data_IF_530961859884
#
_entry.id   IF_530961859884
#
_cell.length_a   1.000
_cell.length_b   1.000
_cell.length_c   1.000
_cell.angle_alpha   90.00
_cell.angle_beta   90.00
_cell.angle_gamma   90.00
#
_symmetry.space_group_name_H-M   'P 1'
#
loop_
_entity.id
_entity.type
_entity.pdbx_description
1 polymer ?
#
# COMPACT_ATOMS: atom_id res chain seq x y z
N UNK A 1 -1.24 -35.50 -4.15
CA UNK A 1 -0.13 -34.28 -4.15
C UNK A 1 0.74 -33.94 -5.78
N UNK A 2 0.70 -32.54 -6.03
CA UNK A 2 1.89 -32.43 -7.16
C UNK A 2 3.78 -32.62 -6.89
N UNK A 3 3.95 -32.79 -7.73
CA UNK A 3 5.24 -33.17 -8.00
C UNK A 3 5.68 -31.99 -7.50
N UNK A 4 5.95 -30.59 -7.96
CA UNK A 4 5.82 -29.53 -7.65
C UNK A 4 5.71 -29.43 -5.96
N UNK A 5 4.65 -29.82 -5.38
CA UNK A 5 4.16 -29.13 -4.16
C UNK A 5 5.29 -30.26 -3.30
N UNK A 6 5.44 -31.89 -3.44
CA UNK A 6 6.49 -32.78 -2.93
C UNK A 6 7.81 -32.19 -2.95
N UNK A 7 8.16 -31.61 -3.96
CA UNK A 7 9.71 -31.10 -4.19
C UNK A 7 9.54 -29.88 -3.04
N UNK A 8 8.83 -28.96 -3.15
CA UNK A 8 8.64 -27.92 -1.79
C UNK A 8 8.93 -28.09 -0.47
N UNK A 9 7.79 -29.17 -0.66
CA UNK A 9 7.76 -29.72 0.74
C UNK A 9 9.35 -30.55 1.60
N UNK A 10 9.50 -31.47 0.86
CA UNK A 10 10.79 -31.94 0.69
C UNK A 10 12.20 -31.39 1.26
N UNK A 11 12.30 -30.47 0.54
CA UNK A 11 13.37 -29.30 0.47
C UNK A 11 13.08 -28.24 1.81
N UNK A 12 11.92 -28.29 1.97
CA UNK A 12 11.76 -27.08 3.22
C UNK A 12 11.94 -27.99 4.20
N UNK A 13 11.16 -29.46 4.79
CA UNK A 13 11.43 -29.90 5.67
C UNK A 13 12.76 -30.56 5.57
N UNK A 14 14.07 -30.75 5.18
CA UNK A 14 15.19 -31.06 5.46
C UNK A 14 15.95 -29.60 5.74
N UNK A 15 15.66 -28.39 5.34
CA UNK A 15 15.79 -27.55 6.15
C UNK A 15 15.67 -26.66 7.29
N UNK A 16 14.24 -27.00 7.74
CA UNK A 16 13.71 -26.79 9.15
C UNK A 16 14.67 -27.36 9.74
N UNK A 17 14.46 -26.08 11.23
CA UNK A 17 15.43 -26.89 12.58
C UNK A 17 14.80 -26.18 13.57
N UNK A 18 15.02 -27.09 14.23
CA UNK A 18 14.28 -26.73 16.27
C UNK A 18 15.52 -25.61 16.99
N UNK A 19 15.13 -24.10 17.36
CA UNK A 19 15.37 -23.58 18.22
C UNK A 19 15.63 -24.24 19.63
N UNK A 20 16.43 -23.41 20.48
CA UNK A 20 17.21 -23.44 21.69
C UNK A 20 15.13 -22.92 22.63
N UNK A 21 14.46 -22.37 21.64
CA UNK A 21 13.32 -22.42 22.96
C UNK A 21 12.06 -23.22 22.04
N UNK A 22 12.35 -24.41 21.42
CA UNK A 22 11.13 -25.13 20.99
C UNK A 22 10.53 -24.49 19.61
N UNK A 23 11.03 -23.41 19.22
CA UNK A 23 10.50 -23.20 17.90
C UNK A 23 11.35 -23.67 16.58
N UNK A 24 10.29 -23.49 15.46
CA UNK A 24 10.60 -23.70 14.29
C UNK A 24 12.09 -22.50 13.88
N UNK A 25 12.58 -22.80 13.26
CA UNK A 25 14.04 -21.66 12.47
C UNK A 25 14.01 -22.45 11.74
N UNK A 26 14.99 -21.21 10.38
CA UNK A 26 16.13 -21.91 9.16
C UNK A 26 16.85 -20.85 9.35
N UNK A 27 18.13 -21.83 9.94
CA UNK A 27 19.37 -21.75 10.37
C UNK A 27 20.79 -21.56 8.93
N UNK A 28 21.16 -20.80 9.00
CA UNK A 28 22.36 -20.85 7.34
C UNK A 28 21.80 -19.65 6.39
N UNK A 29 22.74 -19.06 5.58
CA UNK A 29 22.38 -18.63 4.49
C UNK A 29 21.57 -19.68 3.27
N UNK A 30 21.72 -20.81 2.87
CA UNK A 30 21.13 -21.63 1.98
C UNK A 30 19.79 -22.03 2.96
N UNK A 31 19.49 -22.43 3.65
CA UNK A 31 18.19 -22.48 4.42
C UNK A 31 17.20 -21.28 4.22
N UNK A 32 17.71 -19.92 4.71
CA UNK A 32 16.90 -18.54 4.51
C UNK A 32 16.74 -18.81 2.92
N UNK A 33 17.54 -18.82 2.36
CA UNK A 33 17.18 -19.08 0.48
C UNK A 33 16.30 -19.44 0.58
N UNK A 34 16.34 -21.11 0.64
CA UNK A 34 14.79 -21.74 0.29
C UNK A 34 14.09 -21.60 0.32
N UNK A 35 14.07 -21.30 1.98
CA UNK A 35 12.51 -20.66 2.63
C UNK A 35 12.17 -19.42 2.07
N UNK A 36 12.84 -18.84 1.76
CA UNK A 36 12.05 -17.43 1.09
C UNK A 36 12.08 -17.68 -0.54
N UNK A 37 12.02 -18.55 -0.93
CA UNK A 37 11.73 -19.29 -2.95
C UNK A 37 10.93 -20.19 -2.32
N UNK A 38 10.81 -20.88 -1.75
CA UNK A 38 9.70 -21.81 -1.95
C UNK A 38 8.40 -21.80 -1.17
N UNK A 39 8.69 -21.30 0.08
CA UNK A 39 7.18 -21.19 1.16
C UNK A 39 6.47 -20.11 0.50
N UNK A 40 6.23 -19.34 -0.08
CA UNK A 40 5.51 -18.70 -1.27
C UNK A 40 4.73 -19.45 -2.03
N UNK A 41 5.65 -19.94 -2.86
CA UNK A 41 4.97 -21.32 -3.62
C UNK A 41 4.11 -22.43 -2.76
N UNK A 42 4.63 -22.52 -1.70
CA UNK A 42 4.09 -23.71 -0.75
C UNK A 42 2.68 -23.11 -0.36
N UNK A 43 2.70 -22.08 0.59
CA UNK A 43 2.01 -21.27 0.55
C UNK A 43 0.38 -21.34 -0.30
N UNK A 44 0.63 -20.46 -1.49
CA UNK A 44 -0.52 -20.88 -2.27
C UNK A 44 -1.15 -22.37 -3.36
N UNK A 45 -0.11 -23.40 -3.42
CA UNK A 45 -0.87 -24.31 -3.79
C UNK A 45 -1.58 -25.09 -2.69
N UNK A 46 -1.23 -24.59 -1.08
CA UNK A 46 -1.88 -25.15 -0.35
C UNK A 46 -2.87 -24.37 0.18
N UNK A 47 -3.09 -23.48 -1.03
CA UNK A 47 -3.99 -22.62 -0.68
C UNK A 47 -4.40 -21.50 1.27
N UNK A 48 -3.10 -21.71 1.26
CA UNK A 48 -2.97 -20.80 3.02
C UNK A 48 -2.87 -19.10 2.46
N UNK A 49 -3.68 -18.36 2.11
CA UNK A 49 -3.73 -17.11 2.10
C UNK A 49 -3.86 -16.64 3.27
N UNK A 50 -3.19 -15.81 4.10
CA UNK A 50 -3.44 -14.97 5.05
C UNK A 50 -4.42 -13.94 5.40
N UNK A 51 -4.83 -13.56 4.16
CA UNK A 51 -6.18 -12.45 3.53
C UNK A 51 -6.97 -13.07 4.11
N UNK A 52 -7.15 -13.96 2.98
CA UNK A 52 -8.38 -15.11 3.61
C UNK A 52 -8.47 -15.65 4.99
N UNK A 53 -7.56 -15.98 5.24
CA UNK A 53 -7.94 -16.14 7.07
C UNK A 53 -7.61 -15.15 7.92
N UNK A 54 -7.90 -14.03 7.71
CA UNK A 54 -7.78 -13.00 8.36
C UNK A 54 -6.41 -13.19 9.72
N UNK A 55 -5.36 -13.30 9.20
CA UNK A 55 -4.33 -13.75 10.09
C UNK A 55 -2.87 -12.88 9.19
N UNK A 56 -2.22 -12.93 10.48
CA UNK A 56 -0.68 -12.49 9.91
C UNK A 56 -0.05 -13.92 9.29
N UNK A 57 0.15 -13.47 8.21
CA UNK A 57 1.24 -14.20 7.57
C UNK A 57 2.52 -14.93 8.51
N UNK A 58 3.29 -14.07 9.08
CA UNK A 58 4.38 -14.81 9.70
C UNK A 58 3.79 -15.28 10.91
N UNK A 59 2.63 -15.19 11.25
CA UNK A 59 1.94 -16.59 12.17
C UNK A 59 1.81 -18.06 11.42
N UNK A 60 0.72 -17.64 9.70
CA UNK A 60 1.05 -18.36 8.99
C UNK A 60 1.86 -19.29 9.00
N UNK A 61 3.43 -18.49 8.29
CA UNK A 61 4.11 -19.12 7.92
C UNK A 61 4.99 -19.69 9.46
N UNK A 62 5.13 -19.84 10.63
CA UNK A 62 5.03 -20.20 11.90
C UNK A 62 5.02 -21.34 12.09
N UNK A 63 3.10 -21.80 11.88
CA UNK A 63 2.86 -22.43 11.98
C UNK A 63 3.06 -23.44 11.13
N UNK A 64 3.02 -23.44 9.83
CA UNK A 64 3.42 -24.18 8.50
C UNK A 64 5.15 -24.82 8.82
N UNK A 65 5.93 -24.60 9.17
CA UNK A 65 7.06 -24.44 9.57
C UNK A 65 7.13 -25.34 11.02
N UNK A 66 6.13 -25.19 11.89
CA UNK A 66 6.17 -26.22 12.85
C UNK A 66 5.34 -27.60 12.64
N UNK A 67 4.45 -27.78 11.42
CA UNK A 67 4.02 -29.15 10.68
C UNK A 67 5.27 -29.45 9.80
N UNK A 68 6.22 -28.59 9.18
CA UNK A 68 7.40 -29.00 8.57
C UNK A 68 8.47 -29.60 9.36
N UNK A 69 8.80 -29.16 10.58
CA UNK A 69 9.68 -30.27 11.61
C UNK A 69 9.56 -31.09 11.66
N UNK A 70 8.20 -31.43 12.15
CA UNK A 70 7.08 -32.20 12.35
C UNK A 70 7.34 -33.62 11.01
N UNK A 71 7.19 -32.93 10.40
CA UNK A 71 6.85 -34.34 8.95
C UNK A 71 9.02 -34.35 8.76
N UNK A 72 9.46 -33.58 9.10
CA UNK A 72 11.12 -33.74 8.96
C UNK A 72 11.35 -35.39 9.51
N UNK A 73 11.02 -35.47 10.54
CA UNK A 73 11.33 -36.97 11.48
C UNK A 73 10.86 -38.68 10.74
N UNK A 74 9.85 -38.66 9.15
CA UNK A 74 9.00 -38.88 8.15
C UNK A 74 9.61 -39.29 7.58
N UNK A 75 9.38 -41.19 7.24
CA UNK A 75 10.04 -41.48 5.76
C UNK A 75 9.96 -40.96 4.42
N UNK A 76 8.40 -40.06 5.09
CA UNK A 76 8.09 -38.90 3.90
C UNK A 76 7.45 -37.97 4.46
N UNK A 77 8.26 -36.88 4.36
CA UNK A 77 7.54 -35.71 4.81
C UNK A 77 6.22 -34.98 4.25
N UNK A 78 6.48 -34.92 2.45
CA UNK A 78 5.40 -34.74 2.17
C UNK A 78 4.22 -35.25 2.22
N UNK A 79 3.85 -36.55 2.13
CA UNK A 79 2.67 -37.52 2.60
C UNK A 79 2.55 -37.02 4.17
N UNK A 80 2.96 -37.84 5.23
CA UNK A 80 2.90 -36.44 6.46
C UNK A 80 2.12 -35.00 6.24
N UNK A 81 2.89 -34.35 5.40
CA UNK A 81 1.94 -33.01 5.35
C UNK A 81 0.64 -33.08 4.75
N UNK A 82 0.50 -33.90 3.77
CA UNK A 82 -0.65 -34.37 2.92
C UNK A 82 -2.09 -34.70 3.57
N UNK A 83 -1.40 -35.76 4.64
CA UNK A 83 -2.13 -36.25 5.92
C UNK A 83 -2.84 -35.52 6.79
N UNK A 84 -1.93 -34.41 7.06
CA UNK A 84 -2.05 -34.07 8.51
C UNK A 84 -2.74 -32.43 8.00
N UNK A 85 -2.55 -31.80 6.85
CA UNK A 85 -2.89 -30.76 6.48
C UNK A 85 -4.23 -30.47 6.61
N UNK A 86 -5.64 -31.03 6.79
CA UNK A 86 -7.14 -30.82 7.01
C UNK A 86 -6.74 -30.31 8.62
N UNK A 87 -6.15 -31.29 9.57
CA UNK A 87 -5.90 -30.92 10.85
C UNK A 87 -5.38 -29.95 10.82
N UNK A 88 -3.98 -29.24 9.56
CA UNK A 88 -3.81 -28.11 10.43
C UNK A 88 -4.66 -27.07 10.09
N UNK A 89 -5.00 -27.23 8.54
CA UNK A 89 -6.08 -25.93 7.96
C UNK A 89 -7.49 -25.88 9.45
N UNK A 90 -8.20 -27.04 9.60
CA UNK A 90 -8.51 -26.78 10.94
C UNK A 90 -8.38 -25.93 11.82
N UNK A 91 -7.10 -26.34 12.53
CA UNK A 91 -6.60 -24.99 13.75
C UNK A 91 -6.77 -23.97 13.54
N UNK A 92 -6.18 -23.37 11.59
CA UNK A 92 -5.75 -22.48 11.65
C UNK A 92 -7.33 -21.57 11.41
N UNK A 93 -8.39 -22.51 10.88
CA UNK A 93 -9.68 -21.82 11.14
C UNK A 93 -10.66 -21.40 12.15
N UNK A 94 -10.43 -22.53 13.18
CA UNK A 94 -11.13 -22.81 14.55
C UNK A 94 -10.56 -21.40 15.56
N UNK A 95 -9.65 -20.37 15.32
CA UNK A 95 -9.36 -19.78 16.11
C UNK A 95 -10.50 -18.08 15.63
N UNK A 96 -11.27 -18.30 16.42
CA UNK A 96 -12.39 -17.04 16.45
C UNK A 96 -12.06 -16.24 15.64
N UNK A 97 -12.53 -15.48 14.77
CA UNK A 97 -12.53 -13.87 14.45
C UNK A 97 -12.47 -13.23 15.85
N UNK A 98 -12.17 -12.33 16.30
CA UNK A 98 -12.29 -11.25 17.16
C UNK A 98 -12.47 -10.05 16.74
N UNK A 99 -13.20 -9.14 17.56
CA UNK A 99 -13.42 -8.15 16.96
C UNK A 99 -11.97 -6.93 17.51
N UNK A 100 -11.49 -5.99 16.93
CA UNK A 100 -10.38 -5.51 17.34
C UNK A 100 -10.67 -4.00 17.01
N UNK A 101 -10.70 -3.23 17.61
CA UNK A 101 -10.46 -1.78 17.65
C UNK A 101 -9.27 -1.18 17.27
N UNK A 102 -9.20 -0.35 16.63
CA UNK A 102 -8.04 0.20 16.11
C UNK A 102 -8.81 1.65 16.26
N UNK A 103 -7.68 2.99 16.89
CA UNK A 103 -7.97 4.21 16.99
C UNK A 103 -6.35 4.73 17.30
N UNK A 104 -6.67 6.29 16.70
CA UNK A 104 -5.70 6.98 16.68
C UNK A 104 -5.48 8.67 16.01
N UNK A 105 -5.04 9.63 16.41
CA UNK A 105 -4.39 10.81 15.63
C UNK A 105 -4.58 10.70 14.69
N UNK A 106 -4.91 11.54 14.06
CA UNK A 106 -4.16 11.87 12.45
C UNK A 106 -4.17 13.43 12.79
N UNK A 107 -2.85 14.00 11.65
CA UNK A 107 -2.52 15.19 12.15
C UNK A 107 -3.06 16.05 10.85
N UNK A 108 -4.18 15.59 10.96
CA UNK A 108 -5.43 16.35 9.85
C UNK A 108 -5.75 17.93 10.68
N UNK A 109 -5.77 19.47 10.27
CA UNK A 109 -6.32 20.20 11.09
C UNK A 109 -7.78 20.32 10.92
N UNK A 110 -8.57 19.77 12.65
CA UNK A 110 -9.77 20.22 13.05
C UNK A 110 -10.05 21.43 12.68
N UNK A 111 -9.71 22.32 12.41
CA UNK A 111 -10.63 23.64 11.93
C UNK A 111 -10.90 23.10 10.35
N UNK A 112 -10.36 22.19 9.48
CA UNK A 112 -11.42 22.07 8.57
C UNK A 112 -11.26 20.78 8.30
N UNK A 113 -12.66 20.08 9.79
CA UNK A 113 -13.05 18.99 9.60
C UNK A 113 -14.63 18.98 8.43
N UNK A 114 -15.00 20.07 8.16
CA UNK A 114 -16.01 20.16 7.44
C UNK A 114 -15.69 19.60 5.32
N UNK A 115 -14.29 19.46 5.60
CA UNK A 115 -13.81 19.44 3.77
C UNK A 115 -13.91 17.56 4.34
N UNK A 116 -13.94 16.86 4.95
CA UNK A 116 -13.48 15.77 4.82
C UNK A 116 -14.80 15.25 6.07
N UNK A 117 -15.78 13.84 4.75
CA UNK A 117 -16.81 12.79 5.63
C UNK A 117 -16.12 12.65 7.18
N UNK A 118 -17.39 12.48 8.07
CA UNK A 118 -17.40 11.94 9.54
C UNK A 118 -16.86 10.42 9.23
N UNK A 119 -16.61 9.77 7.67
CA UNK A 119 -17.07 8.24 7.80
C UNK A 119 -16.57 8.17 6.36
N UNK A 120 -15.11 7.48 5.98
CA UNK A 120 -14.67 7.08 4.54
C UNK A 120 -14.21 6.05 4.22
N UNK A 121 -15.08 4.98 3.70
CA UNK A 121 -14.19 3.74 3.38
C UNK A 121 -13.48 3.31 2.18
N UNK A 122 -12.38 2.59 2.92
CA UNK A 122 -11.29 1.83 1.53
C UNK A 122 -11.42 0.70 1.47
N UNK A 123 -12.05 0.05 0.51
CA UNK A 123 -12.39 -1.11 0.49
C UNK A 123 -12.75 -1.96 1.37
N UNK A 124 -12.04 -3.08 2.09
CA UNK A 124 -12.62 -3.27 3.47
C UNK A 124 -12.51 -2.83 4.57
N UNK A 125 -12.36 -1.13 4.83
CA UNK A 125 -12.12 -1.14 5.91
C UNK A 125 -12.66 0.46 5.93
N UNK A 126 -13.58 0.83 7.22
CA UNK A 126 -14.14 1.71 7.20
C UNK A 126 -13.51 2.90 8.35
N UNK A 127 -12.95 3.64 8.20
CA UNK A 127 -12.66 4.59 8.73
C UNK A 127 -13.12 5.77 9.16
N UNK A 128 -13.66 6.18 10.83
CA UNK A 128 -14.92 6.42 11.40
C UNK A 128 -14.41 7.63 12.25
N UNK A 129 -14.53 9.06 12.27
CA UNK A 129 -13.70 9.82 13.06
C UNK A 129 -14.97 10.46 14.39
N UNK A 130 -13.95 10.89 15.11
CA UNK A 130 -14.00 11.35 16.11
C UNK A 130 -14.67 12.27 17.04
N UNK A 131 -14.82 12.71 18.10
CA UNK A 131 -14.61 14.33 18.58
C UNK A 131 -13.38 14.19 19.83
N UNK A 132 -12.68 14.87 19.66
CA UNK A 132 -11.62 14.65 20.84
C UNK A 132 -11.60 14.19 21.98
N UNK A 133 -13.11 14.69 22.34
CA UNK A 133 -13.30 14.17 24.05
C UNK A 133 -14.14 12.75 24.15
N UNK A 134 -14.91 12.43 22.80
CA UNK A 134 -15.10 11.22 22.90
C UNK A 134 -14.17 10.35 22.83
N UNK A 135 -13.12 10.62 21.82
CA UNK A 135 -11.94 10.17 21.70
C UNK A 135 -11.13 9.77 23.10
N UNK A 136 -10.99 10.47 24.02
CA UNK A 136 -10.04 10.74 24.65
C UNK A 136 -10.97 9.33 25.35
N UNK A 137 -12.18 10.08 26.03
CA UNK A 137 -13.10 9.32 27.08
C UNK A 137 -13.19 7.98 27.00
N UNK A 138 -13.21 7.46 24.86
CA UNK A 138 -13.39 6.22 25.33
C UNK A 138 -12.30 5.34 25.03
N UNK A 139 -11.24 6.10 24.53
CA UNK A 139 -10.26 5.31 24.13
C UNK A 139 -8.54 5.45 24.38
N UNK A 140 -8.89 6.61 24.90
CA UNK A 140 -7.35 7.11 25.78
C UNK A 140 -7.02 6.01 27.40
N UNK A 141 -6.32 5.30 27.69
CA UNK A 141 -6.04 4.90 28.71
C UNK A 141 -5.82 5.51 29.62
N UNK A 142 -6.52 5.33 31.34
CA UNK A 142 -6.58 6.46 31.97
C UNK A 142 -5.64 6.14 32.76
N UNK A 143 -4.33 6.97 32.70
CA UNK A 143 -3.20 7.33 33.51
C UNK A 143 -3.31 7.41 34.78
N UNK A 144 -4.27 7.38 35.37
CA UNK A 144 -4.44 7.98 37.03
C UNK A 144 -3.25 6.44 37.92
N UNK A 145 -2.40 7.15 37.98
CA UNK A 145 -1.11 6.91 39.28
C UNK A 145 -1.54 5.86 40.68
N UNK A 146 -2.72 6.10 40.66
CA UNK A 146 -3.39 5.13 41.87
C UNK A 146 -3.52 4.28 42.15
N UNK A 147 -3.85 3.56 40.53
CA UNK A 147 -4.27 2.08 40.29
C UNK A 147 -2.88 1.28 40.24
N UNK A 148 -2.78 0.04 40.65
CA UNK A 148 -1.66 -0.93 39.90
C UNK A 148 -1.77 -0.77 38.18
N UNK A 149 -0.77 -0.02 37.36
CA UNK A 149 -0.91 -0.22 36.18
C UNK A 149 -0.84 -1.30 35.56
N UNK A 150 -1.38 -1.97 34.56
CA UNK A 150 -1.18 -2.68 33.62
C UNK A 150 0.05 -2.66 32.63
N UNK A 151 1.08 -4.07 32.75
CA UNK A 151 2.24 -3.47 32.24
C UNK A 151 2.40 -2.68 30.79
N UNK A 152 0.71 -2.76 29.99
CA UNK A 152 0.64 -2.17 28.33
C UNK A 152 0.66 -0.70 28.77
N UNK A 153 0.11 0.05 29.58
CA UNK A 153 -0.74 1.70 29.71
C UNK A 153 0.54 1.97 30.21
N UNK A 154 1.53 1.26 31.22
CA UNK A 154 3.27 1.80 31.72
C UNK A 154 3.71 2.21 30.52
N UNK A 155 4.17 1.07 29.44
CA UNK A 155 4.21 1.09 28.05
C UNK A 155 4.09 2.22 27.10
N UNK A 156 3.31 2.33 27.15
CA UNK A 156 2.21 3.91 26.28
C UNK A 156 2.71 4.71 26.89
N UNK A 157 2.66 5.21 28.68
CA UNK A 157 2.77 6.20 29.21
C UNK A 157 4.65 6.72 28.59
N UNK A 158 5.43 5.66 28.86
CA UNK A 158 6.72 6.08 28.63
C UNK A 158 6.97 6.26 27.07
N UNK A 159 6.54 5.84 26.25
CA UNK A 159 6.65 5.91 24.64
C UNK A 159 5.93 7.61 24.34
N UNK A 160 5.07 7.74 24.92
CA UNK A 160 4.42 9.33 24.95
C UNK A 160 5.03 10.48 25.76
N UNK A 161 5.90 9.69 26.64
CA UNK A 161 6.76 11.01 27.46
C UNK A 161 8.08 11.32 26.54
N UNK A 162 8.68 10.27 25.47
CA UNK A 162 9.60 10.76 24.60
C UNK A 162 9.73 11.14 23.25
N UNK A 163 8.23 11.10 23.09
CA UNK A 163 7.95 11.41 21.51
C UNK A 163 7.51 13.01 21.57
N UNK A 164 8.24 13.51 20.27
CA UNK A 164 8.00 15.16 20.14
C UNK A 164 6.33 14.65 19.76
N UNK A 165 5.61 14.25 19.51
CA UNK A 165 4.22 14.37 19.24
C UNK A 165 3.35 14.20 20.55
N UNK A 166 2.13 15.23 20.38
CA UNK A 166 1.34 15.28 21.46
C UNK A 166 0.21 14.10 20.81
N UNK A 167 -0.08 13.18 21.86
CA UNK A 167 -1.26 12.54 21.29
C UNK A 167 -2.25 13.10 21.45
N UNK A 168 -2.61 14.63 21.98
CA UNK A 168 -3.67 14.98 22.78
C UNK A 168 -4.17 16.60 21.97
N UNK A 169 -3.23 16.54 20.82
CA UNK A 169 -3.15 17.55 20.14
C UNK A 169 -4.40 18.07 20.05
N UNK A 170 -4.74 18.99 20.00
CA UNK A 170 -6.55 19.87 19.75
C UNK A 170 -6.56 20.27 18.06
N UNK A 171 -5.69 20.45 17.44
CA UNK A 171 -5.92 20.94 15.88
C UNK A 171 -5.36 19.48 15.26
N UNK A 172 -5.77 17.84 15.97
CA UNK A 172 -5.37 17.03 15.25
C UNK A 172 -7.37 16.18 15.04
N UNK A 173 -7.21 15.46 13.94
CA UNK A 173 -8.41 14.67 14.14
C UNK A 173 -8.15 13.37 14.70
N UNK A 174 -9.39 12.64 14.93
CA UNK A 174 -9.07 11.63 16.11
C UNK A 174 -10.17 10.36 14.82
N UNK A 175 -9.38 9.31 14.97
CA UNK A 175 -10.23 8.04 14.20
C UNK A 175 -10.56 6.74 15.27
N UNK A 176 -11.19 5.95 14.20
CA UNK A 176 -10.88 4.41 15.09
C UNK A 176 -11.85 3.76 13.51
N UNK A 177 -11.29 2.48 13.56
CA UNK A 177 -12.00 1.50 12.62
C UNK A 177 -12.12 0.24 14.11
N UNK A 178 -13.00 -0.74 13.18
CA UNK A 178 -13.38 -1.38 14.18
C UNK A 178 -13.10 -2.74 12.94
N UNK A 179 -12.34 -3.92 13.73
CA UNK A 179 -11.68 -5.07 12.64
C UNK A 179 -11.97 -6.32 13.15
N UNK A 180 -12.88 -7.16 11.95
CA UNK A 180 -12.58 -8.19 12.50
C UNK A 180 -11.55 -9.58 12.13
N UNK A 181 -10.64 -9.86 13.35
CA UNK A 181 -9.16 -10.72 12.41
C UNK A 181 -9.17 -12.07 13.17
N UNK A 182 -8.40 -12.95 13.14
CA UNK A 182 -7.87 -14.06 13.91
C UNK A 182 -6.40 -13.30 14.58
N UNK A 183 -5.91 -12.55 14.58
CA UNK A 183 -4.84 -11.94 15.05
C UNK A 183 -5.07 -10.35 15.00
N UNK A 184 -4.45 -9.86 16.11
CA UNK A 184 -4.12 -8.38 16.36
C UNK A 184 -3.30 -7.73 15.32
N UNK A 185 -2.11 -8.83 15.10
CA UNK A 185 -1.65 -7.52 14.28
C UNK A 185 -1.69 -8.09 12.71
N UNK A 186 -2.78 -8.78 12.32
CA UNK A 186 -3.34 -8.61 11.42
C UNK A 186 -4.12 -7.36 11.06
N UNK A 187 -5.03 -7.27 12.26
CA UNK A 187 -6.29 -6.19 11.96
C UNK A 187 -5.20 -5.29 11.69
N UNK A 188 -4.43 -5.00 13.04
CA UNK A 188 -3.54 -3.63 12.74
C UNK A 188 -2.86 -3.08 11.06
N UNK A 189 -2.14 -4.48 10.72
CA UNK A 189 -1.25 -4.39 9.86
C UNK A 189 -2.61 -3.63 8.29
N UNK A 190 -3.92 -4.16 8.36
CA UNK A 190 -4.64 -4.16 7.61
C UNK A 190 -5.37 -2.67 7.65
N UNK A 191 -5.40 -2.03 8.98
CA UNK A 191 -5.71 -0.83 8.73
C UNK A 191 -4.74 -0.02 8.69
N UNK A 192 -3.35 -0.18 9.03
CA UNK A 192 -2.39 0.62 8.03
C UNK A 192 -2.13 0.65 6.67
N UNK A 193 -2.36 -0.31 6.29
CA UNK A 193 -2.28 -0.70 4.51
C UNK A 193 -3.78 -0.12 4.06
N UNK A 194 -4.86 0.30 4.70
CA UNK A 194 -5.89 0.84 3.96
C UNK A 194 -5.89 2.12 4.41
N UNK A 195 -5.22 3.10 5.63
CA UNK A 195 -5.28 4.62 5.81
C UNK A 195 -4.24 5.26 5.09
N UNK A 196 -2.66 4.35 4.42
CA UNK A 196 -2.03 4.28 3.60
C UNK A 196 -2.83 5.08 2.36
N UNK A 197 -3.42 4.07 2.18
CA UNK A 197 -4.69 4.74 0.65
C UNK A 197 -5.15 5.69 1.16
N UNK A 198 -5.58 5.55 1.88
CA UNK A 198 -6.87 7.21 2.48
C UNK A 198 -5.77 8.18 3.25
N UNK A 199 -4.76 8.45 3.23
CA UNK A 199 -3.73 9.18 3.32
C UNK A 199 -2.90 9.97 1.71
N UNK A 200 -2.72 8.82 1.14
CA UNK A 200 -2.54 9.10 -0.37
C UNK A 200 -3.54 9.70 -1.43
N UNK A 201 -4.87 9.50 -0.89
CA UNK A 201 -6.50 9.94 -1.68
C UNK A 201 -6.01 11.63 -0.79
N UNK A 202 -5.75 11.74 0.39
CA UNK A 202 -6.01 13.05 1.29
C UNK A 202 -4.91 14.19 0.12
N UNK A 203 -3.61 13.38 0.66
CA UNK A 203 -2.37 14.04 -0.26
C UNK A 203 -2.46 14.36 -1.41
N UNK A 204 -3.34 13.49 -2.50
CA UNK A 204 -3.40 13.68 -3.81
C UNK A 204 -4.37 15.09 -4.13
N UNK A 205 -5.65 15.07 -3.05
CA UNK A 205 -6.44 16.26 -3.25
C UNK A 205 -5.93 17.11 -3.02
N UNK A 206 -5.09 17.45 -1.69
CA UNK A 206 -4.43 18.26 -1.26
C UNK A 206 -3.67 19.26 -2.53
N UNK A 207 -2.99 18.18 -2.89
CA UNK A 207 -1.68 18.73 -3.71
C UNK A 207 -1.93 18.51 -4.85
N UNK A 208 -2.67 17.82 -5.43
CA UNK A 208 -3.09 18.15 -7.15
C UNK A 208 -2.65 19.53 -8.14
N UNK A 209 -2.23 19.60 -8.79
CA UNK A 209 -1.74 20.19 -9.82
C UNK A 209 -0.93 21.34 -8.91
N UNK A 210 -0.41 21.49 -7.45
CA UNK A 210 1.19 21.75 -7.26
C UNK A 210 2.27 21.52 -7.18
N UNK A 211 3.01 22.40 -7.40
CA UNK A 211 4.22 21.80 -7.41
C UNK A 211 5.46 22.68 -6.25
N UNK A 212 5.96 21.88 -5.92
CA UNK A 212 6.96 22.25 -4.45
C UNK A 212 8.09 23.81 -5.23
N UNK A 213 7.98 24.36 -3.69
CA UNK A 213 8.76 25.49 -3.80
C UNK A 213 9.40 25.61 -3.03
N UNK A 214 10.23 26.56 -3.18
CA UNK A 214 11.75 26.14 -2.43
C UNK A 214 11.03 26.72 -0.58
N UNK A 215 11.59 25.83 0.38
CA UNK A 215 11.00 25.95 1.67
C UNK A 215 12.29 25.90 2.49
N UNK A 216 12.28 26.79 3.16
CA UNK A 216 12.84 27.74 4.11
C UNK A 216 13.12 26.79 5.46
N UNK A 217 12.10 25.58 6.04
CA UNK A 217 12.44 25.01 7.09
C UNK A 217 14.04 25.02 7.84
N UNK A 218 14.24 26.14 8.81
CA UNK A 218 15.79 25.94 9.25
C UNK A 218 15.26 24.44 10.58
N UNK A 219 14.38 24.28 11.11
CA UNK A 219 14.10 23.04 11.89
C UNK A 219 15.13 21.68 11.58
N UNK A 220 15.02 21.26 12.89
CA UNK A 220 15.93 19.89 13.03
C UNK A 220 14.55 18.85 12.26
N UNK A 221 13.93 19.03 12.00
CA UNK A 221 12.44 18.28 11.07
C UNK A 221 13.24 18.45 10.09
N UNK A 222 13.08 16.94 9.40
CA UNK A 222 13.06 17.11 7.72
C UNK A 222 12.02 17.83 7.04
N UNK A 223 12.81 18.54 5.98
CA UNK A 223 11.26 19.55 5.16
C UNK A 223 11.09 18.58 3.87
N UNK A 224 9.53 18.21 3.82
CA UNK A 224 8.83 17.52 2.95
C UNK A 224 7.53 17.52 2.39
N UNK A 225 7.22 17.26 1.22
CA UNK A 225 6.05 18.12 0.42
C UNK A 225 4.91 18.21 1.12
N UNK A 226 4.52 17.29 1.87
CA UNK A 226 3.08 17.25 2.53
C UNK A 226 3.39 17.25 4.02
N UNK A 227 2.74 17.38 4.64
CA UNK A 227 3.14 17.31 6.32
C UNK A 227 1.87 15.94 7.30
N UNK A 228 0.84 15.85 6.27
CA UNK A 228 0.10 14.79 6.13
C UNK A 228 0.20 13.26 6.05
N UNK A 229 0.70 12.44 7.51
CA UNK A 229 1.07 11.22 7.32
C UNK A 229 0.63 9.99 8.28
N UNK A 230 1.34 8.92 8.30
CA UNK A 230 0.60 7.74 9.45
C UNK A 230 0.60 8.77 10.85
N UNK A 231 -0.21 8.01 11.02
CA UNK A 231 -0.18 8.45 12.39
C UNK A 231 1.05 7.74 13.56
N UNK A 232 1.69 8.56 14.14
CA UNK A 232 2.64 8.33 15.43
C UNK A 232 2.32 7.08 15.93
N UNK A 233 1.25 6.32 16.58
CA UNK A 233 0.61 5.74 17.58
C UNK A 233 -0.93 5.62 17.16
N UNK A 234 -0.71 4.48 16.94
CA UNK A 234 -2.18 3.48 16.95
C UNK A 234 -2.65 2.76 18.45
N UNK A 235 -3.78 3.08 18.84
CA UNK A 235 -4.12 2.33 19.92
C UNK A 235 -4.56 0.92 19.77
N UNK A 236 -4.66 -0.27 20.24
CA UNK A 236 -5.71 -1.51 19.71
C UNK A 236 -6.35 -1.76 20.93
N UNK A 237 -7.41 -1.90 20.74
CA UNK A 237 -8.75 -2.34 21.76
C UNK A 237 -9.47 -3.73 21.23
N UNK A 238 -9.80 -4.69 22.48
CA UNK A 238 -10.36 -5.45 22.16
C UNK A 238 -11.57 -5.71 23.02
N UNK A 239 -12.85 -6.62 22.89
CA UNK A 239 -13.95 -6.44 24.20
C UNK A 239 -13.35 -6.24 25.65
N UNK A 240 -12.49 -6.60 25.78
CA UNK A 240 -11.93 -6.67 27.14
C UNK A 240 -11.04 -5.24 27.64
N UNK A 241 -10.72 -3.86 26.45
CA UNK A 241 -10.57 -3.09 26.52
C UNK A 241 -8.81 -2.56 25.69
N UNK A 242 -8.10 -2.15 26.14
CA UNK A 242 -6.90 -1.70 25.60
C UNK A 242 -5.95 -2.39 25.83
N UNK A 243 -5.15 -3.06 24.88
CA UNK A 243 -4.11 -4.19 24.63
C UNK A 243 -3.22 -3.50 24.63
N UNK A 244 -2.80 -2.98 23.74
CA UNK A 244 -1.37 -2.17 23.23
C UNK A 244 -1.37 -1.07 22.35
N UNK A 245 -0.08 -0.60 22.13
CA UNK A 245 -0.19 0.07 21.30
C UNK A 245 1.19 0.10 20.06
N UNK A 246 1.25 0.87 18.60
CA UNK A 246 1.98 0.58 18.10
C UNK A 246 2.49 1.78 17.63
N UNK A 247 3.31 1.83 16.89
CA UNK A 247 3.84 3.45 16.63
C UNK A 247 4.80 3.26 15.13
N UNK A 248 4.64 3.96 14.79
CA UNK A 248 5.73 4.63 13.56
C UNK A 248 6.90 5.19 13.99
N UNK A 249 7.69 4.17 12.67
CA UNK A 249 8.80 4.35 12.62
C UNK A 249 9.79 5.75 12.30
N UNK A 250 8.74 6.92 12.02
CA UNK A 250 8.82 8.22 11.98
C UNK A 250 8.82 8.93 13.15
N UNK A 251 9.80 9.22 13.98
CA UNK A 251 9.84 9.74 15.02
C UNK A 251 9.74 11.30 15.27
N UNK A 252 9.83 11.87 13.91
CA UNK A 252 9.48 13.69 13.81
C UNK A 252 8.15 14.21 14.16
N UNK A 253 8.45 15.12 14.62
CA UNK A 253 7.24 16.35 14.91
C UNK A 253 6.18 16.43 13.59
N UNK A 254 5.23 15.82 14.13
CA UNK A 254 3.63 15.90 13.21
C UNK A 254 3.05 17.10 13.37
N UNK A 255 3.48 17.76 12.06
CA UNK A 255 2.31 19.15 12.10
C UNK A 255 1.13 19.52 11.90
N UNK A 256 0.59 19.87 12.10
CA UNK A 256 -0.96 19.88 11.84
C UNK A 256 -0.95 20.79 10.09
N UNK A 257 -1.44 19.14 9.20
CA UNK A 257 -1.56 19.85 7.82
C UNK A 257 -2.97 19.95 7.42
N UNK A 258 -3.24 21.00 6.70
CA UNK A 258 -4.52 21.40 5.81
C UNK A 258 -4.18 21.29 3.85
N UNK A 259 -5.45 21.29 3.76
CA UNK A 259 -5.89 22.02 2.06
C UNK A 259 -5.36 24.00 2.59
N UNK A 260 -4.23 24.05 1.93
CA UNK A 260 -4.59 25.71 1.79
C UNK A 260 -5.85 26.37 1.66
N UNK A 261 -6.14 27.33 2.32
CA UNK A 261 -7.17 27.94 1.94
C UNK A 261 -8.22 28.28 0.68
N UNK A 262 -7.37 28.66 -0.57
CA UNK A 262 -7.74 29.18 -1.35
C UNK A 262 -8.08 27.78 -2.37
N UNK A 263 -8.01 26.61 -1.89
CA UNK A 263 -7.70 25.54 -2.90
C UNK A 263 -8.95 24.37 -2.17
N UNK A 264 -9.27 25.38 -0.89
CA UNK A 264 -10.58 23.92 -0.41
C UNK A 264 -11.94 23.46 -1.28
N UNK A 265 -12.16 24.50 -2.26
CA UNK A 265 -12.66 23.88 -3.42
C UNK A 265 -12.46 23.01 -4.43
N UNK A 266 -11.02 23.11 -4.11
CA UNK A 266 -10.22 21.97 -5.18
C UNK A 266 -10.39 20.69 -4.75
N UNK A 267 -9.98 20.40 -3.31
CA UNK A 267 -9.42 19.99 -2.60
C UNK A 267 -11.01 19.10 -2.71
N UNK A 268 -12.38 19.69 -2.23
CA UNK A 268 -13.37 19.03 -2.50
C UNK A 268 -13.99 18.29 -3.13
N UNK A 269 -13.87 18.62 -4.92
CA UNK A 269 -14.19 18.44 -6.13
C UNK A 269 -13.32 17.29 -6.36
N UNK A 270 -12.14 17.26 -6.25
CA UNK A 270 -10.93 16.18 -6.42
C UNK A 270 -11.25 14.82 -5.51
N UNK A 271 -11.28 15.21 -4.22
CA UNK A 271 -12.19 14.16 -2.96
C UNK A 271 -13.11 13.36 -3.00
N UNK A 272 -14.31 14.30 -3.68
CA UNK A 272 -15.44 13.88 -3.76
C UNK A 272 -14.98 12.84 -5.13
N UNK A 273 -14.74 13.01 -6.07
CA UNK A 273 -14.32 12.33 -7.41
C UNK A 273 -13.74 11.00 -6.68
N UNK A 274 -13.17 10.51 -5.76
CA UNK A 274 -12.57 9.44 -5.55
C UNK A 274 -13.15 8.00 -4.89
N UNK A 275 -12.86 7.20 -6.11
CA UNK A 275 -13.76 5.92 -5.54
C UNK A 275 -13.25 5.32 -4.12
N UNK A 276 -14.11 4.84 -3.33
CA UNK A 276 -14.34 4.11 -2.27
C UNK A 276 -13.28 2.43 -2.23
N UNK A 277 -13.55 1.84 -3.56
CA UNK A 277 -12.79 0.97 -3.94
C UNK A 277 -13.71 -0.49 -3.04
N UNK A 278 -15.02 0.04 -2.80
CA UNK A 278 -15.91 -1.19 -2.21
C UNK A 278 -16.19 -2.13 -3.45
N UNK A 279 -16.40 -1.76 -4.73
CA UNK A 279 -16.29 -3.15 -5.46
C UNK A 279 -15.05 -2.99 -6.53
N UNK A 280 -14.29 -3.97 -6.45
CA UNK A 280 -13.14 -3.80 -7.45
C UNK A 280 -13.32 -4.16 -8.98
N UNK A 281 -12.87 -3.29 -9.45
CA UNK A 281 -12.84 -3.02 -10.70
C UNK A 281 -11.57 -3.21 -11.22
N UNK A 282 -11.01 -3.70 -12.30
CA UNK A 282 -9.74 -4.16 -13.03
C UNK A 282 -8.93 -3.44 -12.59
N UNK A 283 -8.82 -2.24 -12.97
CA UNK A 283 -7.49 -1.16 -12.61
C UNK A 283 -7.34 -0.92 -10.78
N UNK A 284 -8.05 -1.07 -9.93
CA UNK A 284 -8.36 -0.66 -8.90
C UNK A 284 -7.20 -0.72 -8.41
N UNK A 285 -6.60 -2.47 -8.03
CA UNK A 285 -5.28 -3.05 -7.52
C UNK A 285 -4.17 -1.40 -7.97
N UNK A 286 -4.39 -1.22 -9.28
CA UNK A 286 -2.95 -0.48 -9.84
C UNK A 286 -2.76 1.09 -9.17
N UNK A 287 -4.51 1.69 -8.98
CA UNK A 287 -4.38 3.24 -8.69
C UNK A 287 -4.60 2.78 -7.14
N UNK A 288 -4.52 2.23 -6.06
CA UNK A 288 -4.53 1.72 -4.78
C UNK A 288 -2.75 1.54 -4.38
N UNK A 289 -2.26 1.03 -5.57
CA UNK A 289 -0.79 0.92 -5.34
C UNK A 289 -0.31 2.57 -5.85
N UNK A 290 -0.59 3.17 -6.87
CA UNK A 290 -0.66 4.77 -7.35
C UNK A 290 -0.48 5.26 -5.95
N UNK A 291 -1.67 5.43 -5.23
CA UNK A 291 -2.24 6.08 -4.00
C UNK A 291 -0.83 6.26 -2.84
N UNK A 292 -0.56 4.78 -2.87
CA UNK A 292 0.42 3.99 -1.80
C UNK A 292 1.68 5.23 -2.16
N UNK A 293 2.22 4.91 -3.70
CA UNK A 293 3.20 5.72 -4.11
C UNK A 293 3.54 6.74 -4.04
N UNK A 294 2.18 7.84 -4.38
CA UNK A 294 2.32 8.67 -4.19
C UNK A 294 2.44 9.34 -2.53
N UNK A 295 1.87 8.66 -1.73
CA UNK A 295 1.91 9.15 -0.06
C UNK A 295 3.42 8.72 0.04
N UNK A 296 4.03 7.82 -0.30
CA UNK A 296 5.46 7.48 0.05
C UNK A 296 6.13 8.54 0.07
N UNK A 297 6.18 9.28 -1.48
CA UNK A 297 6.66 9.97 -2.62
C UNK A 297 5.99 11.50 -1.94
N UNK A 298 5.44 11.81 -1.42
CA UNK A 298 5.02 13.27 -0.83
C UNK A 298 5.41 13.84 0.28
N UNK A 299 5.49 12.63 1.31
CA UNK A 299 6.02 12.71 2.52
C UNK A 299 7.70 11.88 2.60
N UNK A 300 8.30 11.64 1.95
CA UNK A 300 9.61 11.43 1.74
C UNK A 300 10.09 12.41 1.72
N UNK A 301 11.24 12.76 2.50
CA UNK A 301 12.09 13.98 3.21
C UNK A 301 13.52 14.13 1.98
N UNK A 302 14.08 12.76 1.86
CA UNK A 302 14.91 12.81 0.67
C UNK A 302 14.58 13.24 -0.79
N UNK A 303 14.82 14.04 -1.33
CA UNK A 303 14.55 14.21 -2.54
C UNK A 303 14.67 13.14 -3.43
N UNK A 304 15.76 12.05 -3.36
CA UNK A 304 16.09 10.97 -4.26
C UNK A 304 14.72 10.31 -4.26
N UNK A 305 14.47 9.82 -2.88
CA UNK A 305 13.75 8.84 -2.42
C UNK A 305 12.19 9.35 -2.83
N UNK A 306 12.03 10.53 -2.52
CA UNK A 306 11.00 10.97 -3.08
C UNK A 306 10.71 11.21 -4.94
N UNK A 307 11.84 11.32 -5.33
CA UNK A 307 11.04 11.16 -6.93
C UNK A 307 11.27 9.67 -7.30
N UNK A 308 12.04 8.17 -6.42
CA UNK A 308 11.70 7.25 -7.01
C UNK A 308 10.37 6.61 -6.64
N UNK A 309 9.87 7.31 -5.80
CA UNK A 309 8.25 6.63 -5.32
C UNK A 309 7.65 7.37 -6.59
N UNK A 310 7.53 8.80 -6.66
CA UNK A 310 6.97 9.48 -7.58
C UNK A 310 7.08 8.69 -8.69
N UNK A 311 8.35 8.10 -8.62
CA UNK A 311 8.33 7.40 -10.45
C UNK A 311 7.87 6.12 -10.63
N UNK A 312 7.99 5.22 -8.94
CA UNK A 312 7.07 3.86 -8.90
C UNK A 312 6.11 3.87 -9.01
N UNK A 313 5.18 5.21 -8.75
CA UNK A 313 3.74 5.36 -9.21
C UNK A 313 3.49 5.52 -10.85
N UNK A 314 4.65 6.16 -11.27
CA UNK A 314 4.26 6.30 -13.00
C UNK A 314 4.48 5.38 -13.68
N UNK A 315 5.60 3.84 -13.15
CA UNK A 315 6.01 2.60 -13.36
C UNK A 315 4.46 1.63 -13.49
N UNK A 316 3.98 2.11 -12.38
CA UNK A 316 2.57 1.28 -11.81
C UNK A 316 1.39 1.46 -12.48
N UNK A 317 1.36 2.86 -13.29
CA UNK A 317 0.15 3.08 -14.50
C UNK A 317 -0.01 3.44 -15.56
N UNK A 318 1.82 3.02 -16.44
CA UNK A 318 2.12 2.86 -17.28
C UNK A 318 2.07 1.18 -17.56
N UNK A 319 1.82 0.40 -16.75
CA UNK A 319 1.66 -1.16 -17.29
C UNK A 319 3.15 -1.58 -17.64
N UNK A 320 4.17 -1.63 -17.16
CA UNK A 320 5.49 -1.78 -17.14
C UNK A 320 5.57 -3.46 -17.54
N UNK A 321 5.53 -4.20 -18.19
CA UNK A 321 6.36 -5.31 -17.91
C UNK A 321 7.96 -5.87 -17.99
N UNK A 322 7.92 -6.90 -17.35
CA UNK A 322 9.57 -7.35 -17.01
C UNK A 322 10.40 -7.09 -17.48
N UNK A 323 9.69 -7.23 -18.87
CA UNK A 323 10.67 -7.45 -20.48
C UNK A 323 10.69 -5.88 -20.90
N UNK A 324 10.00 -4.95 -20.70
CA UNK A 324 9.59 -3.74 -21.54
C UNK A 324 10.50 -2.88 -21.37
N UNK A 325 10.61 -1.76 -22.67
CA UNK A 325 11.77 -0.84 -22.74
C UNK A 325 11.28 0.74 -22.10
N UNK A 326 12.27 0.85 -20.94
CA UNK A 326 11.88 1.85 -20.39
C UNK A 326 11.92 3.70 -20.81
N UNK A 327 11.87 3.28 -22.40
CA UNK A 327 11.71 4.70 -23.17
C UNK A 327 9.80 4.41 -23.45
N UNK A 328 9.36 3.34 -23.45
CA UNK A 328 8.11 3.16 -23.41
C UNK A 328 7.14 3.87 -22.33
N UNK A 329 7.33 3.84 -21.18
CA UNK A 329 7.39 3.83 -19.70
C UNK A 329 7.27 5.60 -19.69
N UNK A 330 8.18 6.40 -20.11
CA UNK A 330 7.98 7.86 -20.71
C UNK A 330 6.89 8.55 -21.24
N UNK A 331 7.43 7.46 -22.83
CA UNK A 331 6.16 8.05 -23.88
C UNK A 331 4.92 7.76 -23.33
N UNK A 332 4.46 6.46 -22.48
CA UNK A 332 3.22 6.53 -21.96
C UNK A 332 2.70 7.62 -20.60
N UNK A 333 3.47 7.54 -19.94
CA UNK A 333 3.21 9.03 -18.80
C UNK A 333 3.24 10.23 -18.97
N UNK A 334 4.07 10.42 -20.63
CA UNK A 334 4.10 11.70 -21.11
C UNK A 334 2.67 12.09 -21.73
N UNK A 335 2.63 11.18 -22.43
CA UNK A 335 1.34 10.78 -24.00
C UNK A 335 0.11 12.09 -23.06
N UNK A 336 -0.09 11.91 -21.66
CA UNK A 336 -1.40 12.94 -21.10
C UNK A 336 -1.13 13.83 -20.77
N UNK A 337 0.34 14.63 -21.02
CA UNK A 337 0.25 16.10 -20.55
C UNK A 337 0.44 16.58 -22.18
N UNK A 338 -0.01 17.71 -22.22
CA UNK A 338 0.10 19.06 -23.02
C UNK A 338 0.57 19.66 -22.91
N UNK A 339 2.29 19.63 -23.74
CA UNK A 339 3.49 20.95 -23.83
C UNK A 339 3.37 21.85 -24.84
N UNK A 340 3.15 22.87 -24.25
CA UNK A 340 3.22 24.36 -25.04
C UNK A 340 4.71 23.96 -26.07
N UNK A 341 5.88 23.79 -25.96
CA UNK A 341 6.65 23.03 -26.53
C UNK A 341 7.08 21.15 -26.28
N UNK A 342 6.58 20.63 -27.72
CA UNK A 342 7.15 19.06 -27.24
C UNK A 342 8.32 18.88 -26.75
N UNK A 343 9.22 19.65 -27.71
CA UNK A 343 10.80 18.64 -28.07
C UNK A 343 11.47 19.22 -26.59
N UNK A 344 10.57 20.42 -25.35
CA UNK A 344 11.52 20.62 -24.18
C UNK A 344 10.49 19.87 -23.18
N UNK A 345 9.24 19.53 -23.54
CA UNK A 345 8.59 18.09 -23.09
C UNK A 345 9.53 16.98 -23.23
N UNK A 346 9.70 16.47 -24.27
CA UNK A 346 10.84 15.58 -24.52
C UNK A 346 12.06 15.51 -23.86
N UNK A 347 12.77 16.92 -23.79
CA UNK A 347 14.25 17.07 -23.37
C UNK A 347 13.74 16.51 -21.69
N UNK A 348 12.94 17.10 -21.06
CA UNK A 348 12.78 17.08 -19.84
C UNK A 348 12.57 15.97 -19.07
N UNK A 349 11.84 14.97 -19.93
CA UNK A 349 11.36 13.65 -19.58
C UNK A 349 12.43 12.63 -19.97
N UNK A 350 13.29 12.47 -20.77
CA UNK A 350 14.53 11.96 -21.18
C UNK A 350 15.99 12.62 -20.34
N UNK A 351 15.40 13.40 -19.66
CA UNK A 351 16.08 13.98 -18.33
C UNK A 351 15.67 13.00 -17.35
N UNK A 352 14.42 12.84 -17.17
CA UNK A 352 14.12 11.96 -15.66
C UNK A 352 14.74 10.61 -15.81
N UNK A 353 14.53 10.24 -17.26
CA UNK A 353 14.39 8.74 -17.50
C UNK A 353 16.28 8.50 -17.26
N UNK A 354 17.14 9.03 -17.93
CA UNK A 354 18.36 9.55 -17.36
C UNK A 354 19.08 8.85 -16.11
N UNK A 355 18.36 10.05 -15.28
CA UNK A 355 18.73 10.06 -13.58
C UNK A 355 18.15 8.75 -13.26
N UNK A 356 16.47 8.30 -13.56
CA UNK A 356 16.29 6.86 -12.72
C UNK A 356 17.56 5.53 -13.62
N UNK A 357 18.14 5.60 -14.96
CA UNK A 357 18.78 4.87 -15.35
C UNK A 357 20.04 4.62 -14.74
N UNK A 358 20.61 5.74 -14.40
CA UNK A 358 21.90 5.88 -13.87
C UNK A 358 22.32 5.70 -12.42
N UNK A 359 20.99 5.69 -11.65
CA UNK A 359 20.91 5.22 -10.25
C UNK A 359 20.47 3.62 -10.05
N UNK A 360 19.88 2.78 -10.98
CA UNK A 360 19.79 1.85 -11.05
C UNK A 360 21.14 0.94 -11.82
N UNK A 361 21.85 1.84 -12.81
CA UNK A 361 22.65 0.98 -13.20
C UNK A 361 23.92 1.22 -12.63
N UNK A 362 24.32 2.83 -12.56
CA UNK A 362 25.98 3.15 -12.49
C UNK A 362 26.23 3.88 -11.15
N UNK A 363 25.39 3.91 -10.28
CA UNK A 363 25.75 4.47 -8.43
C UNK A 363 25.83 5.61 -8.76
N UNK A 364 25.62 6.74 -9.86
CA UNK A 364 26.21 7.48 -10.24
C UNK A 364 25.32 9.19 -9.71
N UNK A 365 25.85 9.53 -8.55
CA UNK A 365 25.96 11.12 -8.49
C UNK A 365 24.90 11.95 -9.55
N UNK A 366 24.08 11.98 -10.07
CA UNK A 366 23.28 12.91 -11.00
C UNK A 366 22.33 13.51 -9.73
N UNK A 367 22.87 14.78 -9.14
CA UNK A 367 21.47 15.41 -8.41
C UNK A 367 20.28 15.61 -9.34
N UNK A 368 19.27 14.25 -8.35
CA UNK A 368 17.49 14.63 -8.30
C UNK A 368 17.66 16.34 -7.90
N UNK A 369 16.54 17.06 -8.93
CA UNK A 369 16.18 18.40 -8.81
C UNK A 369 14.71 18.51 -8.17
N UNK A 370 14.80 19.60 -7.66
CA UNK A 370 13.01 19.69 -7.12
C UNK A 370 12.16 19.94 -8.52
N UNK A 371 12.65 20.81 -10.15
CA UNK A 371 11.85 20.57 -11.50
C UNK A 371 11.87 19.06 -11.97
N UNK A 372 13.15 18.19 -11.22
CA UNK A 372 12.34 16.50 -11.82
C UNK A 372 11.42 15.51 -10.93
N UNK A 373 11.13 16.29 -9.44
CA UNK A 373 10.55 15.71 -9.00
C UNK A 373 9.07 16.23 -9.55
N UNK A 374 9.15 17.97 -9.40
CA UNK A 374 7.54 18.52 -9.94
C UNK A 374 7.29 17.70 -11.30
N UNK A 375 7.90 17.71 -11.89
CA UNK A 375 7.82 16.80 -13.25
C UNK A 375 7.18 15.32 -13.02
N UNK A 376 8.11 14.21 -12.08
CA UNK A 376 7.43 13.11 -11.97
C UNK A 376 6.10 13.62 -11.28
N UNK A 377 6.15 13.50 -10.15
CA UNK A 377 4.61 14.19 -9.91
C UNK A 377 3.64 14.52 -10.60
N UNK A 378 3.69 15.79 -11.73
CA UNK A 378 3.00 15.99 -12.35
C UNK A 378 2.62 14.71 -13.71
N UNK A 379 3.08 13.88 -13.93
CA UNK A 379 3.32 12.90 -14.64
C UNK A 379 2.33 11.72 -14.10
N UNK A 380 2.46 11.58 -12.41
CA UNK A 380 1.98 10.68 -12.20
C UNK A 380 0.42 11.22 -11.86
N UNK A 381 0.42 12.02 -11.46
CA UNK A 381 -1.31 13.16 -10.79
C UNK A 381 -1.99 12.91 -12.07
N UNK A 382 -1.33 13.05 -13.26
CA UNK A 382 -2.07 13.16 -14.83
C UNK A 382 -2.84 11.58 -15.17
N UNK A 383 -2.14 10.48 -14.80
CA UNK A 383 -1.89 9.13 -14.82
C UNK A 383 -3.12 8.74 -13.75
N UNK A 384 -3.08 9.19 -12.81
CA UNK A 384 -3.91 8.93 -11.56
C UNK A 384 -5.39 9.43 -12.24
N UNK A 385 -5.48 11.01 -12.33
CA UNK A 385 -6.60 10.97 -12.59
C UNK A 385 -7.51 10.44 -14.06
N UNK A 386 -5.97 10.29 -14.81
CA UNK A 386 -6.81 9.58 -16.14
C UNK A 386 -7.81 8.03 -15.49
N UNK A 387 -6.92 7.30 -15.13
CA UNK A 387 -7.39 6.41 -14.06
C UNK A 387 -8.95 6.39 -13.56
N UNK A 388 -8.71 7.27 -12.94
CA UNK A 388 -10.14 7.54 -11.64
C UNK A 388 -10.88 7.90 -12.75
N UNK A 389 -10.95 8.36 -13.95
CA UNK A 389 -12.01 8.76 -15.18
C UNK A 389 -12.20 7.99 -16.15
N UNK A 390 -11.38 6.63 -15.94
CA UNK A 390 -11.79 5.15 -17.06
C UNK A 390 -11.63 3.86 -16.11
N UNK A 391 -11.54 3.80 -15.25
CA UNK A 391 -11.73 2.81 -13.78
C UNK A 391 -12.92 2.38 -14.06
N UNK A 392 -13.97 2.37 -14.71
CA UNK A 392 -15.24 1.55 -14.76
C UNK A 392 -15.97 1.08 -15.69
N UNK A 393 -15.01 1.56 -16.91
CA UNK A 393 -15.26 1.93 -18.54
C UNK A 393 -14.30 0.72 -19.15
N UNK A 394 -13.25 0.71 -18.70
CA UNK A 394 -12.38 0.68 -19.50
C UNK A 394 -11.15 -1.10 -18.80
N UNK A 395 -10.69 -1.78 -19.56
CA UNK A 395 -10.23 -3.01 -18.89
C UNK A 395 -8.88 -2.77 -19.13
N UNK A 396 -7.67 -3.36 -18.60
CA UNK A 396 -6.46 -3.11 -18.57
C UNK A 396 -5.68 -2.71 -20.33
N UNK A 397 -6.05 -3.87 -20.96
CA UNK A 397 -5.78 -3.76 -22.42
C UNK A 397 -6.70 -2.75 -23.00
N UNK A 398 -7.43 -1.94 -22.96
CA UNK A 398 -7.75 -0.86 -23.55
C UNK A 398 -6.96 0.66 -22.93
N UNK A 399 -6.18 0.39 -21.69
CA UNK A 399 -6.04 1.21 -20.50
C UNK A 399 -4.74 1.70 -21.89
N UNK A 400 -3.59 0.22 -21.88
CA UNK A 400 -2.50 -0.14 -22.33
C UNK A 400 -2.68 0.21 -24.31
N UNK A 401 -3.48 -0.44 -24.50
CA UNK A 401 -3.56 0.50 -26.17
C UNK A 401 -4.25 2.05 -26.32
N UNK A 402 -4.39 2.47 -25.35
CA UNK A 402 -4.73 4.27 -25.22
C UNK A 402 -3.46 4.99 -24.92
N UNK A 403 -2.30 4.24 -23.85
CA UNK A 403 -1.61 5.19 -23.32
C UNK A 403 -0.29 4.35 -24.90
N UNK A 404 0.16 3.27 -25.12
CA UNK A 404 0.65 3.20 -26.02
C UNK A 404 0.17 4.25 -27.23
N UNK A 405 -0.69 4.39 -28.18
CA UNK A 405 -1.19 5.19 -29.25
C UNK A 405 -1.56 6.89 -28.85
N UNK A 406 -1.36 7.19 -27.76
CA UNK A 406 -2.32 8.84 -27.42
C UNK A 406 -1.64 9.85 -28.02
N UNK A 407 -0.51 9.95 -28.46
CA UNK A 407 0.28 10.56 -29.66
C UNK A 407 -0.44 10.75 -30.74
N UNK A 408 -1.79 10.08 -30.95
CA UNK A 408 -2.44 10.86 -31.77
C UNK A 408 -3.94 11.18 -31.28
N UNK A 409 -4.84 12.38 -31.79
CA UNK A 409 -5.61 12.63 -31.64
C UNK A 409 -6.79 11.95 -30.81
N UNK A 410 -7.64 12.13 -30.37
CA UNK A 410 -8.71 11.92 -29.64
C UNK A 410 -9.60 10.92 -30.44
N UNK A 411 -9.73 11.23 -31.44
CA UNK A 411 -10.65 10.59 -32.95
C UNK A 411 -9.69 9.38 -33.43
N UNK A 412 -8.52 9.30 -33.58
CA UNK A 412 -7.55 8.49 -33.73
C UNK A 412 -7.77 7.11 -33.36
N UNK A 413 -7.82 7.99 -31.61
CA UNK A 413 -7.65 6.49 -30.56
C UNK A 413 -8.97 5.56 -30.74
N UNK A 414 -9.93 6.60 -30.80
CA UNK A 414 -11.50 6.22 -31.54
C UNK A 414 -11.63 5.31 -32.14
N UNK A 415 -10.72 5.90 -33.31
CA UNK A 415 -11.13 4.78 -34.78
C UNK A 415 -10.58 3.71 -34.55
N UNK A 416 -9.31 3.80 -33.50
CA UNK A 416 -8.34 2.45 -33.84
C UNK A 416 -8.54 1.95 -32.92
N UNK A 417 -9.92 2.13 -31.69
CA UNK A 417 -10.84 1.20 -30.92
C UNK A 417 -11.35 0.22 -31.38
N UNK A 418 -12.12 0.74 -31.99
CA UNK A 418 -13.54 0.67 -32.83
C UNK A 418 -13.21 -0.65 -34.20
N UNK A 419 -11.76 -0.90 -34.78
CA UNK A 419 -10.95 -1.16 -35.40
C UNK A 419 -10.75 -2.90 -34.38
N UNK A 420 -10.21 -2.38 -33.27
CA UNK A 420 -9.45 -3.88 -32.59
C UNK A 420 -11.04 -3.69 -32.16
N UNK A 421 -12.04 -3.35 -31.51
CA UNK A 421 -13.46 -4.37 -31.29
C UNK A 421 -13.32 -5.20 -32.14
N UNK A 422 -13.77 -4.73 -33.98
CA UNK A 422 -14.06 -5.79 -34.84
C UNK A 422 -13.08 -6.65 -35.01
N UNK A 423 -12.12 -6.51 -34.67
CA UNK A 423 -10.70 -7.75 -35.32
C UNK A 423 -10.81 -8.62 -33.92
N UNK A 424 -11.02 -8.34 -32.78
CA UNK A 424 -11.43 -9.25 -31.43
C UNK A 424 -12.68 -10.05 -32.43
N UNK A 425 -13.84 -9.27 -32.74
CA UNK A 425 -15.15 -9.88 -33.12
C UNK A 425 -14.77 -11.20 -34.28
N UNK A 426 -14.05 -10.31 -34.72
CA UNK A 426 -13.81 -11.50 -35.80
C UNK A 426 -12.93 -13.29 -35.58
N UNK A 427 -11.75 -12.78 -34.60
CA UNK A 427 -11.25 -13.36 -34.15
C UNK A 427 -12.08 -15.09 -33.78
N UNK A 428 -13.38 -14.34 -32.51
CA UNK A 428 -14.05 -14.96 -31.57
C UNK A 428 -15.17 -15.82 -32.90
N UNK A 429 -15.38 -14.81 -34.07
CA UNK A 429 -16.14 -15.99 -35.12
C UNK A 429 -15.12 -16.69 -35.73
N UNK A 430 -13.91 -16.45 -35.76
CA UNK A 430 -12.72 -17.91 -36.46
C UNK A 430 -12.99 -19.25 -35.85
N UNK A 431 -12.97 -18.60 -34.05
CA UNK A 431 -12.73 -19.74 -33.46
C UNK A 431 -14.52 -20.47 -33.16
N UNK A 432 -14.91 -19.48 -33.04
CA UNK A 432 -16.40 -20.63 -33.18
C UNK A 432 -16.84 -21.29 -34.48
N UNK A 433 -16.49 -21.14 -35.73
CA UNK A 433 -16.52 -21.63 -36.78
C UNK A 433 -15.34 -23.12 -36.77
N UNK A 434 -14.16 -22.81 -36.22
CA UNK A 434 -13.22 -23.71 -35.80
C UNK A 434 -13.89 -24.96 -35.07
N UNK A 435 -14.60 -24.54 -34.21
CA UNK A 435 -15.19 -25.90 -33.29
C UNK A 435 -16.40 -26.17 -34.11
N UNK A 436 -16.83 -26.05 -34.79
CA UNK A 436 -17.93 -26.33 -35.42
C UNK A 436 -17.58 -27.55 -36.94
N UNK A 437 -16.51 -27.39 -37.29
CA UNK A 437 -15.77 -28.04 -38.43
C UNK A 437 -15.25 -29.35 -37.46
#
# INVERSE_FOLDING_TARGET
>A
MDSELEYCINQLADVVEENDDGASTYSGSEAVRLHRSLSPILLEELALDPDNLRINAGRVESELSNLLLEAKHEANPAQYVETHLGEFKDDLYAKSLEKYVITFPLNFDRMKRDLIPDSIRVADVTFQRLRRGEWKDRFLPNSDADKPYYASENKLAQFLKRSPNDIDNHRFTYWFVEYNARDNLYAVNRVIDRLEILLGMLNFSSEFGKEQTYSSSQGPWPDRWASLRQPFVYLLHSDDGYQTHYWSDDPSLQKPDKPHSSNGEVFETVFDSLPTFENEQPLDGRLLNAFRAFQSAITEPEERESFFEFWRGVEILTLVERDEAMPNVVNRASALIEWDDPEIGRIRTDRCLNKRNAYVHEGAGLRVTVPDRNLVKTLLESLMNFYLERRTVWSVEDMRFVLDNFTASNAVVEHLRQQREKELELIDWIETIADQN
#
